data_IF_269309882819
#
_entry.id   IF_269309882819
#
_cell.length_a   1.000
_cell.length_b   1.000
_cell.length_c   1.000
_cell.angle_alpha   90.00
_cell.angle_beta   90.00
_cell.angle_gamma   90.00
#
_symmetry.space_group_name_H-M   'P 1'
#
loop_
_entity.id
_entity.type
_entity.pdbx_description
1 polymer ?
#
# COMPACT_ATOMS: atom_id res chain seq x y z
N UNK A 1 -61.81 1.53 -4.98
CA UNK A 1 -60.34 1.92 -5.28
C UNK A 1 -59.61 1.88 -4.13
N UNK A 2 -58.78 0.69 -3.67
CA UNK A 2 -58.34 1.01 -2.86
C UNK A 2 -57.13 1.76 -2.59
N UNK A 3 -56.70 3.03 -1.66
CA UNK A 3 -55.96 3.44 -1.78
C UNK A 3 -53.99 2.90 -1.39
N UNK A 4 -53.38 3.13 -2.71
CA UNK A 4 -52.09 2.49 -2.17
C UNK A 4 -51.35 3.62 -1.42
N UNK A 5 -51.37 2.56 -0.21
CA UNK A 5 -50.55 3.33 1.16
C UNK A 5 -48.77 3.01 0.41
N UNK A 6 -48.48 3.92 0.35
CA UNK A 6 -47.05 3.66 -0.11
C UNK A 6 -46.54 4.15 0.72
N UNK A 7 -45.86 2.86 1.41
CA UNK A 7 -45.38 2.65 2.26
C UNK A 7 -43.59 3.24 2.35
N UNK A 8 -43.62 4.50 2.83
CA UNK A 8 -42.28 5.54 2.98
C UNK A 8 -41.13 4.94 3.85
N UNK A 9 -40.82 4.09 3.31
CA UNK A 9 -39.10 3.59 4.00
C UNK A 9 -38.44 4.52 4.75
N UNK A 10 -38.12 4.47 6.44
CA UNK A 10 -37.79 5.01 6.80
C UNK A 10 -36.03 5.45 6.51
N UNK A 11 -35.84 5.55 5.55
CA UNK A 11 -34.11 5.39 5.56
C UNK A 11 -33.55 6.62 5.47
N UNK A 12 -33.87 7.78 6.10
CA UNK A 12 -33.70 9.00 6.05
C UNK A 12 -33.27 9.09 7.66
N UNK A 13 -33.51 8.59 8.74
CA UNK A 13 -33.25 8.68 9.91
C UNK A 13 -32.30 7.36 10.39
N UNK A 14 -31.48 7.54 10.70
CA UNK A 14 -30.16 6.67 10.86
C UNK A 14 -30.14 5.47 11.91
N UNK A 15 -30.98 6.51 13.14
CA UNK A 15 -31.67 5.18 14.48
C UNK A 15 -32.45 4.57 14.24
N UNK A 16 -33.69 5.12 13.26
CA UNK A 16 -35.14 4.30 12.78
C UNK A 16 -34.77 3.34 12.32
N UNK A 17 -33.35 3.23 10.99
CA UNK A 17 -32.85 2.41 10.53
C UNK A 17 -32.32 0.66 11.46
N UNK A 18 -31.88 1.42 12.03
CA UNK A 18 -30.79 0.91 13.07
C UNK A 18 -31.61 -0.27 14.01
N UNK A 19 -32.62 0.37 14.11
CA UNK A 19 -33.84 -0.21 15.15
C UNK A 19 -35.07 -1.46 14.37
N UNK A 20 -35.22 -0.91 12.99
CA UNK A 20 -36.01 -1.76 12.27
C UNK A 20 -34.95 -2.79 12.08
N UNK A 21 -33.58 -2.72 11.73
CA UNK A 21 -32.73 -4.18 11.23
C UNK A 21 -32.38 -4.43 12.52
N UNK A 22 -32.62 -3.90 14.07
CA UNK A 22 -32.44 -4.83 14.94
C UNK A 22 -34.08 -5.94 15.26
N UNK A 23 -35.28 -5.01 14.74
CA UNK A 23 -36.25 -5.97 14.89
C UNK A 23 -36.12 -7.20 14.01
N UNK A 24 -36.12 -6.84 12.69
CA UNK A 24 -36.23 -7.47 11.70
C UNK A 24 -34.87 -8.95 11.78
N UNK A 25 -33.52 -9.03 12.32
CA UNK A 25 -33.27 -9.72 12.93
C UNK A 25 -33.59 -10.31 14.32
N UNK A 26 -34.23 -10.29 14.88
CA UNK A 26 -34.93 -10.75 15.74
C UNK A 26 -36.14 -11.49 15.18
N UNK A 27 -36.76 -11.18 14.05
CA UNK A 27 -38.04 -11.92 13.75
C UNK A 27 -37.30 -12.88 13.04
N UNK A 28 -35.89 -13.35 12.40
CA UNK A 28 -35.44 -13.98 11.97
C UNK A 28 -34.97 -15.09 12.88
N UNK A 29 -34.75 -14.59 14.16
CA UNK A 29 -34.19 -15.57 14.49
C UNK A 29 -32.45 -15.64 14.85
N UNK A 30 -31.91 -14.63 14.28
CA UNK A 30 -30.51 -14.65 14.57
C UNK A 30 -30.48 -13.65 15.80
N UNK A 31 -29.16 -14.31 16.20
CA UNK A 31 -28.49 -14.09 17.86
C UNK A 31 -28.05 -12.83 17.55
N UNK A 32 -28.32 -11.85 18.68
CA UNK A 32 -28.00 -10.55 18.41
C UNK A 32 -26.08 -10.38 18.51
N UNK A 33 -25.66 -9.45 17.65
CA UNK A 33 -23.85 -9.77 17.33
C UNK A 33 -23.61 -8.71 18.96
N UNK A 34 -23.09 -9.89 19.64
CA UNK A 34 -22.65 -9.74 21.13
C UNK A 34 -21.27 -8.69 20.51
N UNK A 35 -21.40 -7.75 20.79
CA UNK A 35 -19.89 -6.83 21.29
C UNK A 35 -18.92 -7.38 21.83
N UNK A 36 -17.91 -7.44 20.98
CA UNK A 36 -16.32 -7.89 21.14
C UNK A 36 -16.05 -7.13 21.93
N UNK A 37 -15.53 -7.46 23.45
CA UNK A 37 -15.00 -6.44 24.28
C UNK A 37 -13.77 -5.11 23.04
N UNK A 38 -14.13 -4.04 23.61
CA UNK A 38 -13.30 -3.18 22.39
C UNK A 38 -11.58 -3.14 22.68
N UNK A 39 -10.88 -3.54 21.34
CA UNK A 39 -9.76 -4.35 21.51
C UNK A 39 -9.33 -3.40 21.05
N UNK A 40 -8.01 -2.66 21.43
CA UNK A 40 -7.03 -1.85 21.17
C UNK A 40 -6.92 -1.82 19.60
N UNK A 41 -6.22 -0.73 18.99
CA UNK A 41 -5.52 -0.91 17.67
C UNK A 41 -4.14 -1.89 17.37
N UNK A 42 -4.05 -2.77 16.78
CA UNK A 42 -2.99 -3.32 16.61
C UNK A 42 -1.66 -2.61 16.50
N UNK A 43 -1.67 -1.55 16.52
CA UNK A 43 -0.39 -0.56 15.73
C UNK A 43 -0.24 0.75 16.91
N UNK A 44 -1.46 1.66 17.48
CA UNK A 44 -1.23 2.45 17.72
C UNK A 44 -2.24 2.67 19.66
N UNK A 45 -2.58 1.33 19.65
CA UNK A 45 -3.46 0.67 20.77
C UNK A 45 -4.53 1.55 21.32
N UNK A 46 -5.08 2.53 20.14
CA UNK A 46 -6.33 3.61 20.64
C UNK A 46 -7.45 2.25 20.59
N UNK A 47 -8.67 2.62 21.20
CA UNK A 47 -9.82 1.58 21.28
C UNK A 47 -10.55 2.13 20.04
N UNK A 48 -11.04 0.77 19.42
CA UNK A 48 -11.87 1.27 18.09
C UNK A 48 -13.20 0.54 18.68
N UNK A 49 -14.43 1.55 18.19
CA UNK A 49 -15.26 1.76 18.57
C UNK A 49 -16.26 0.49 17.23
N UNK A 50 -15.67 -0.11 16.71
CA UNK A 50 -16.02 -0.96 15.43
C UNK A 50 -15.83 -2.66 15.77
N UNK A 51 -16.69 -3.00 15.70
CA UNK A 51 -17.15 -4.51 15.68
C UNK A 51 -16.16 -5.69 15.04
N UNK A 52 -15.47 -5.94 15.38
CA UNK A 52 -14.76 -6.70 14.46
C UNK A 52 -13.21 -6.04 13.87
N UNK A 53 -13.51 -4.97 13.81
CA UNK A 53 -11.92 -4.38 13.49
C UNK A 53 -10.70 -4.35 14.34
N UNK A 54 -9.62 -4.87 13.33
CA UNK A 54 -8.61 -4.68 13.83
C UNK A 54 -7.69 -2.98 14.25
N UNK A 55 -8.18 -2.48 13.56
CA UNK A 55 -7.08 -1.09 13.61
C UNK A 55 -7.96 0.63 13.74
N UNK A 56 -8.10 1.01 14.49
CA UNK A 56 -8.47 2.60 14.00
C UNK A 56 -9.18 3.01 12.98
N UNK A 57 -7.49 3.25 12.05
CA UNK A 57 -7.90 4.03 10.68
C UNK A 57 -7.44 2.81 9.27
N UNK A 58 -7.30 3.50 8.36
CA UNK A 58 -6.76 2.95 7.38
C UNK A 58 -5.46 2.98 7.22
N UNK A 59 -4.72 3.96 8.24
CA UNK A 59 -3.09 4.54 7.81
C UNK A 59 -3.03 3.51 9.27
N UNK A 60 -3.12 3.01 10.14
CA UNK A 60 -3.15 1.73 10.85
C UNK A 60 -2.86 0.55 10.33
N UNK A 61 -3.79 0.17 9.53
CA UNK A 61 -3.74 -0.72 9.01
C UNK A 61 -2.47 -0.75 7.84
N UNK A 62 -2.55 -0.13 7.05
CA UNK A 62 -1.40 0.24 5.82
C UNK A 62 0.03 0.42 6.58
N UNK A 63 0.41 0.25 7.59
CA UNK A 63 1.83 0.63 8.86
C UNK A 63 1.69 -0.75 8.89
N UNK A 64 0.62 -1.42 10.08
CA UNK A 64 0.86 -2.87 9.86
C UNK A 64 1.01 -3.91 8.59
N UNK A 65 0.32 -3.75 7.66
CA UNK A 65 0.90 -4.59 6.25
C UNK A 65 1.92 -3.71 5.95
N UNK A 66 2.71 -2.82 6.13
CA UNK A 66 4.15 -2.31 5.29
C UNK A 66 4.96 -3.12 6.68
N UNK A 67 4.85 -3.01 7.87
CA UNK A 67 5.35 -3.58 8.59
C UNK A 67 5.64 -5.31 8.60
N UNK A 68 4.67 -5.66 8.63
CA UNK A 68 4.89 -7.52 8.10
C UNK A 68 5.69 -7.71 6.90
N UNK A 69 5.49 -7.01 5.68
CA UNK A 69 5.80 -7.05 4.39
C UNK A 69 7.36 -7.06 4.67
N UNK A 70 8.18 -5.74 5.58
CA UNK A 70 9.21 -5.55 5.61
C UNK A 70 9.89 -6.50 6.37
N UNK A 71 9.32 -7.43 7.50
CA UNK A 71 10.22 -8.01 8.20
C UNK A 71 10.01 -9.74 7.70
N UNK A 72 9.00 -9.83 6.54
CA UNK A 72 8.91 -11.15 5.56
C UNK A 72 10.07 -11.12 4.46
N UNK A 73 10.17 -9.26 4.18
CA UNK A 73 11.45 -9.19 2.64
C UNK A 73 12.65 -9.20 3.67
N UNK A 74 12.81 -8.72 4.89
CA UNK A 74 14.32 -8.87 5.24
C UNK A 74 14.63 -10.31 5.90
N UNK A 75 13.82 -10.97 6.20
CA UNK A 75 14.00 -12.50 6.49
C UNK A 75 13.99 -13.72 5.32
N UNK A 76 13.87 -12.93 4.06
CA UNK A 76 14.26 -13.64 2.93
C UNK A 76 12.75 -14.22 2.30
N UNK A 77 11.67 -14.57 2.66
CA UNK A 77 10.44 -15.44 2.83
C UNK A 77 9.42 -14.86 1.55
N UNK A 78 9.54 -13.41 1.39
CA UNK A 78 9.59 -12.71 0.26
C UNK A 78 10.29 -11.87 -0.85
N UNK A 79 10.28 -12.00 -1.94
CA UNK A 79 11.09 -11.70 -2.86
C UNK A 79 10.88 -9.89 -3.22
N UNK A 80 9.83 -9.41 -2.82
CA UNK A 80 9.66 -8.41 -2.81
C UNK A 80 9.24 -7.32 -4.07
N UNK A 81 9.26 -8.35 -5.26
CA UNK A 81 8.99 -7.83 -6.68
C UNK A 81 7.45 -7.19 -6.71
N UNK A 82 7.24 -6.81 -8.04
CA UNK A 82 5.84 -5.84 -8.38
C UNK A 82 5.52 -6.62 -10.19
N UNK A 83 4.74 -6.65 -10.42
CA UNK A 83 4.74 -6.24 -11.96
C UNK A 83 4.98 -5.05 -12.56
N UNK A 84 5.34 -4.12 -11.58
CA UNK A 84 5.75 -2.53 -11.86
C UNK A 84 6.99 -2.35 -11.67
N UNK A 85 7.51 -3.57 -10.86
CA UNK A 85 8.80 -3.34 -10.26
C UNK A 85 9.36 -3.70 -8.71
N UNK A 86 9.83 -2.82 -8.32
CA UNK A 86 9.87 -3.04 -6.62
C UNK A 86 8.57 -2.69 -6.35
N UNK A 87 8.31 -3.06 -5.17
CA UNK A 87 7.39 -3.03 -3.97
C UNK A 87 7.33 -1.59 -3.38
N UNK A 88 6.45 -0.73 -3.53
CA UNK A 88 6.75 0.60 -2.07
C UNK A 88 6.63 -0.01 -1.18
N UNK A 89 6.47 -1.05 -0.55
CA UNK A 89 6.97 -1.41 0.63
C UNK A 89 8.84 -1.29 0.82
N UNK A 90 9.57 -1.62 -0.14
CA UNK A 90 10.60 -1.55 -0.17
C UNK A 90 11.07 -0.12 -0.51
N UNK A 91 10.27 0.81 -0.98
CA UNK A 91 11.26 2.08 -1.20
C UNK A 91 10.56 2.74 -0.52
N UNK A 92 9.28 2.93 0.74
CA UNK A 92 9.15 3.32 1.57
C UNK A 92 10.22 3.20 2.74
N UNK A 93 10.82 1.59 2.66
CA UNK A 93 11.18 0.97 4.09
C UNK A 93 12.80 2.27 3.81
N UNK A 94 13.12 1.83 2.43
CA UNK A 94 15.15 2.54 2.25
C UNK A 94 14.70 4.32 2.13
N UNK A 95 13.19 5.06 1.79
CA UNK A 95 13.44 6.18 1.96
C UNK A 95 13.53 6.30 3.65
N UNK A 96 13.34 5.83 4.62
CA UNK A 96 12.38 5.98 6.31
C UNK A 96 14.11 5.39 6.81
N UNK A 97 15.16 4.44 6.67
CA UNK A 97 16.44 4.32 6.66
C UNK A 97 16.82 4.71 6.36
N UNK A 98 17.12 5.36 4.48
CA UNK A 98 17.79 6.31 3.96
C UNK A 98 18.06 7.71 4.68
N UNK A 99 17.00 7.99 4.74
CA UNK A 99 16.41 9.84 5.49
C UNK A 99 16.32 10.57 3.93
N UNK A 100 15.94 10.01 3.28
CA UNK A 100 15.20 10.57 1.92
C UNK A 100 16.53 11.38 1.56
N UNK A 101 17.62 10.25 1.05
CA UNK A 101 18.78 11.08 0.45
C UNK A 101 19.75 9.85 -0.50
N UNK A 102 19.92 10.60 -1.66
CA UNK A 102 21.35 9.73 -2.51
C UNK A 102 22.36 8.95 -2.05
N UNK A 103 22.13 7.07 -1.80
CA UNK A 103 23.26 6.62 -1.17
C UNK A 103 24.61 7.40 -1.34
N UNK A 104 24.55 7.61 -2.62
CA UNK A 104 26.36 7.74 -3.01
C UNK A 104 26.73 9.19 -2.93
N UNK A 105 25.77 10.27 -3.13
CA UNK A 105 26.73 11.70 -3.04
C UNK A 105 26.03 12.50 -2.03
N UNK A 106 24.68 11.58 -1.17
CA UNK A 106 23.61 12.13 -0.02
C UNK A 106 22.79 13.62 -0.16
N UNK A 107 22.49 13.47 -1.81
CA UNK A 107 21.68 14.45 -2.07
C UNK A 107 20.29 14.57 -2.04
N UNK A 108 19.82 15.67 -1.52
CA UNK A 108 18.55 15.19 -0.45
C UNK A 108 17.57 16.85 -0.99
N UNK A 109 18.22 16.76 -2.29
CA UNK A 109 16.98 18.38 -2.95
C UNK A 109 15.96 18.05 -3.12
N UNK A 110 15.22 18.89 -2.41
CA UNK A 110 13.16 18.12 -2.72
C UNK A 110 12.78 19.26 -4.05
N UNK A 111 12.33 18.64 -4.89
CA UNK A 111 11.19 19.06 -5.68
C UNK A 111 10.22 20.08 -5.52
N UNK A 112 10.86 21.41 -6.19
CA UNK A 112 9.52 22.65 -5.88
C UNK A 112 8.32 22.34 -5.56
N UNK A 113 7.10 21.58 -6.96
CA UNK A 113 6.06 21.33 -6.62
C UNK A 113 5.56 20.11 -5.78
N UNK A 114 6.55 18.88 -5.49
CA UNK A 114 5.77 17.86 -5.09
C UNK A 114 6.34 17.65 -3.70
N UNK A 115 7.24 18.65 -3.22
CA UNK A 115 8.06 18.39 -1.75
C UNK A 115 8.56 16.91 -1.82
N UNK A 116 9.25 16.13 -2.45
CA UNK A 116 10.02 14.68 -2.84
C UNK A 116 11.34 15.18 -3.26
N UNK A 117 11.97 14.73 -2.55
CA UNK A 117 13.64 14.02 -3.35
C UNK A 117 13.01 12.90 -4.31
N UNK A 118 13.84 13.27 -5.68
CA UNK A 118 13.43 12.72 -6.68
C UNK A 118 14.68 11.07 -6.66
N UNK A 119 14.30 10.68 -5.35
CA UNK A 119 15.27 9.00 -5.73
C UNK A 119 14.49 8.00 -6.67
N UNK A 120 15.37 7.26 -7.36
CA UNK A 120 15.19 5.84 -7.77
C UNK A 120 15.88 4.48 -6.72
N UNK A 121 14.73 3.57 -6.81
CA UNK A 121 15.38 2.60 -6.33
C UNK A 121 16.25 1.90 -7.91
N UNK A 122 18.01 1.61 -7.25
CA UNK A 122 18.86 0.89 -8.44
C UNK A 122 19.11 -0.02 -7.53
N UNK A 123 19.15 -1.01 -8.12
CA UNK A 123 19.58 -2.67 -8.35
C UNK A 123 21.23 -2.78 -8.14
N UNK A 124 21.90 -3.07 -7.71
CA UNK A 124 23.55 -2.93 -7.94
C UNK A 124 24.09 -4.12 -9.08
N UNK A 125 23.31 -4.76 -9.06
CA UNK A 125 23.84 -6.25 -9.48
C UNK A 125 22.71 -6.24 -11.11
N UNK A 126 22.29 -5.04 -11.24
CA UNK A 126 21.75 -4.64 -12.65
C UNK A 126 20.36 -5.59 -12.96
N UNK A 127 19.84 -6.47 -11.86
CA UNK A 127 18.91 -7.59 -11.71
C UNK A 127 17.87 -6.93 -11.23
N UNK A 128 17.01 -6.16 -11.96
CA UNK A 128 15.62 -5.99 -11.89
C UNK A 128 14.47 -7.04 -10.92
N UNK A 129 14.91 -8.12 -11.04
CA UNK A 129 14.11 -9.09 -10.60
C UNK A 129 14.96 -9.68 -9.03
N UNK A 130 16.22 -9.10 -8.60
CA UNK A 130 16.83 -9.52 -6.93
C UNK A 130 16.57 -7.80 -6.20
N UNK A 131 15.74 -7.94 -5.82
CA UNK A 131 15.08 -7.46 -4.74
C UNK A 131 15.73 -7.52 -3.29
N UNK A 132 16.69 -8.27 -3.10
CA UNK A 132 17.07 -8.95 -1.89
C UNK A 132 17.73 -7.17 -1.00
N UNK A 133 17.58 -6.94 0.07
CA UNK A 133 18.21 -5.91 0.60
C UNK A 133 19.73 -5.27 0.28
N UNK A 134 20.21 -6.03 0.44
CA UNK A 134 21.49 -6.08 -0.09
C UNK A 134 21.98 -5.72 -1.35
N UNK A 135 20.98 -5.75 -2.19
CA UNK A 135 21.12 -5.53 -3.72
C UNK A 135 20.19 -4.19 -4.33
N UNK A 136 19.96 -3.28 -3.15
CA UNK A 136 18.83 -2.35 -3.20
C UNK A 136 19.30 -1.25 -2.56
N UNK A 137 19.19 0.23 -3.45
CA UNK A 137 19.45 0.91 -2.85
C UNK A 137 18.54 2.92 -3.53
N UNK A 138 18.55 3.33 -2.78
CA UNK A 138 18.24 4.87 -3.27
C UNK A 138 19.36 5.80 -4.18
N UNK A 139 19.53 5.86 -5.26
CA UNK A 139 20.11 7.42 -5.90
C UNK A 139 19.04 8.22 -6.57
N UNK A 140 20.23 9.65 -6.14
CA UNK A 140 19.49 10.53 -7.30
C UNK A 140 19.24 9.80 -8.91
N UNK A 141 18.98 11.12 -10.02
CA UNK A 141 19.02 10.15 -11.06
C UNK A 141 20.49 10.96 -11.68
N UNK A 142 21.23 11.73 -11.49
CA UNK A 142 22.58 11.99 -11.69
C UNK A 142 23.38 10.62 -11.14
N UNK A 143 23.82 9.85 -10.19
CA UNK A 143 24.40 9.18 -9.41
C UNK A 143 23.90 7.87 -9.82
N UNK A 144 22.85 7.68 -10.50
CA UNK A 144 22.34 6.37 -11.36
C UNK A 144 22.26 6.15 -12.77
N UNK A 145 22.35 7.19 -13.52
CA UNK A 145 23.21 7.49 -15.06
C UNK A 145 24.18 7.16 -14.83
N UNK A 146 25.43 7.09 -13.76
CA UNK A 146 26.45 6.89 -13.86
C UNK A 146 27.05 5.39 -13.39
N UNK A 147 26.13 4.65 -13.19
CA UNK A 147 26.16 3.22 -12.81
C UNK A 147 26.47 2.81 -13.76
N UNK A 148 26.95 1.54 -13.97
CA UNK A 148 27.53 0.49 -15.02
C UNK A 148 26.07 -0.33 -15.34
N UNK A 149 25.30 -0.01 -14.73
CA UNK A 149 23.95 -0.78 -14.97
C UNK A 149 23.25 -0.28 -15.43
N UNK A 150 23.14 1.37 -15.97
CA UNK A 150 22.33 2.03 -16.30
C UNK A 150 21.80 2.19 -17.72
N UNK A 151 20.49 1.87 -18.27
CA UNK A 151 19.97 1.81 -19.24
C UNK A 151 20.22 0.79 -20.51
N UNK A 152 20.96 0.91 -21.71
CA UNK A 152 21.69 0.26 -22.84
C UNK A 152 23.06 -1.19 -22.26
N UNK A 153 23.29 0.04 -20.97
CA UNK A 153 24.88 -1.01 -20.20
C UNK A 153 24.16 -2.01 -19.49
N UNK A 154 22.65 -2.25 -18.86
CA UNK A 154 21.95 -3.48 -18.69
C UNK A 154 21.38 -4.40 -19.59
N UNK A 155 22.38 -4.74 -20.78
CA UNK A 155 21.41 -5.39 -21.31
C UNK A 155 21.63 -6.78 -21.05
N UNK A 156 19.97 -7.25 -21.09
CA UNK A 156 19.56 -9.23 -20.47
C UNK A 156 19.21 -9.03 -18.96
N UNK A 157 19.40 -7.81 -18.31
CA UNK A 157 19.36 -7.99 -16.92
C UNK A 157 18.25 -6.99 -16.39
N UNK A 158 18.05 -5.88 -17.42
CA UNK A 158 16.98 -4.63 -17.22
C UNK A 158 15.61 -5.63 -17.16
N UNK A 159 14.26 -4.96 -17.24
CA UNK A 159 12.94 -5.79 -17.28
C UNK A 159 12.48 -5.44 -18.62
N UNK A 160 12.44 -6.90 -18.90
CA UNK A 160 11.44 -7.02 -20.39
C UNK A 160 10.90 -6.00 -20.87
N UNK A 161 11.14 -5.38 -22.02
CA UNK A 161 10.53 -4.60 -22.89
C UNK A 161 8.99 -4.88 -22.84
N UNK A 162 8.41 -4.52 -22.61
CA UNK A 162 6.40 -4.29 -22.26
C UNK A 162 6.60 -3.94 -23.95
N UNK A 163 6.56 -5.13 -24.58
CA UNK A 163 5.83 -5.12 -26.19
C UNK A 163 4.92 -3.99 -26.24
N UNK A 164 4.62 -3.03 -25.96
CA UNK A 164 3.33 -2.19 -25.97
C UNK A 164 3.30 -2.10 -28.00
N UNK A 165 2.13 -2.67 -28.12
CA UNK A 165 1.81 -3.39 -30.02
C UNK A 165 2.26 -2.02 -30.17
N UNK A 166 2.97 -2.32 -31.36
CA UNK A 166 2.71 -1.32 -32.85
C UNK A 166 1.67 -1.24 -32.93
N UNK A 167 0.85 0.33 -32.89
CA UNK A 167 0.23 0.68 -33.93
C UNK A 167 0.46 1.18 -35.13
N UNK A 168 -0.21 -0.40 -35.85
CA UNK A 168 0.28 -0.42 -37.48
C UNK A 168 -0.02 1.35 -37.74
N UNK A 169 0.92 1.61 -38.52
CA UNK A 169 0.93 3.25 -39.37
C UNK A 169 -0.09 2.64 -40.45
N UNK A 170 -1.43 3.47 -40.25
CA UNK A 170 -2.19 3.69 -41.58
C UNK A 170 -1.65 4.74 -42.72
#
# INVERSE_FOLDING_TARGET
>A
MPESTQRCMPWKDRDRRIEYQRAYRLKLGMKPRVSRALTGCLVCGEPIDRNGARFCSNQCQRDHEHAQFVDKWLSGEVVGGSVAGVSRHIRRFLLAEGGERCSLCGWCERHPLTGRVPLEVDHLNGNYADNRRENVRLLCPNCQALTPTFRGLNRGKGRPYAVVGRIPSV
#
